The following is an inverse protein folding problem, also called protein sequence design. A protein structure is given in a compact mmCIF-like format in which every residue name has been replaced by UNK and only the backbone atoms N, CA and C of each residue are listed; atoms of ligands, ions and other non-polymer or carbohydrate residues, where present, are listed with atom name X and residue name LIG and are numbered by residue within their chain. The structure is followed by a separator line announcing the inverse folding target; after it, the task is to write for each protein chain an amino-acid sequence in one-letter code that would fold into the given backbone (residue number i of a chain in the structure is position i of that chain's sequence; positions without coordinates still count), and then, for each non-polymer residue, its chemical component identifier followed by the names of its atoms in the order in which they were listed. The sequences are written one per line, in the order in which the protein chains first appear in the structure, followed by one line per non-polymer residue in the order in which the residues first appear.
data_IF_739643042146
#
_entry.id   IF_739643042146
#
_cell.length_a   1.000
_cell.length_b   1.000
_cell.length_c   1.000
_cell.angle_alpha   90.00
_cell.angle_beta   90.00
_cell.angle_gamma   90.00
#
_symmetry.space_group_name_H-M   'P 1'
#
loop_
_entity.id
_entity.type
_entity.pdbx_description
1 polymer ?
#
# COMPACT_ATOMS: atom_id res chain seq x y z
N UNK A 1 -2.15 -3.24 15.39
CA UNK A 1 -3.82 -2.93 15.94
C UNK A 1 -4.68 -2.23 15.13
N UNK A 2 -5.57 -2.41 15.47
CA UNK A 2 -6.70 -1.11 14.86
C UNK A 2 -6.95 -0.45 16.09
N UNK A 3 -7.82 1.13 15.30
CA UNK A 3 -7.95 2.17 16.41
C UNK A 3 -8.94 2.54 15.90
N UNK A 4 -10.17 2.20 16.97
CA UNK A 4 -11.65 2.16 16.71
C UNK A 4 -12.36 3.36 17.70
N UNK A 5 -13.01 3.86 16.65
CA UNK A 5 -14.11 5.31 17.18
C UNK A 5 -15.40 4.89 17.91
N UNK A 6 -15.80 4.45 19.02
CA UNK A 6 -16.22 3.95 19.52
C UNK A 6 -17.59 5.23 19.85
N UNK A 7 -18.70 5.67 19.19
CA UNK A 7 -19.22 6.33 18.66
C UNK A 7 -20.57 5.69 19.76
N UNK A 8 -20.99 7.11 20.49
CA UNK A 8 -21.72 7.00 21.48
C UNK A 8 -23.12 7.48 20.89
N UNK A 9 -24.58 6.88 20.32
CA UNK A 9 -25.88 7.16 19.31
C UNK A 9 -27.07 6.91 20.82
N UNK A 10 -26.61 8.20 21.39
CA UNK A 10 -27.70 8.47 22.68
C UNK A 10 -28.87 8.83 22.55
N UNK A 11 -28.83 9.20 21.67
CA UNK A 11 -30.36 10.20 21.01
C UNK A 11 -30.99 8.53 20.31
N UNK A 12 -30.84 8.09 19.60
CA UNK A 12 -31.07 7.12 18.66
C UNK A 12 -31.54 5.77 19.91
N UNK A 13 -30.60 5.57 21.04
CA UNK A 13 -31.01 4.75 21.70
C UNK A 13 -32.12 4.81 22.79
N UNK A 14 -31.87 6.01 23.13
CA UNK A 14 -33.22 6.43 23.76
C UNK A 14 -34.84 7.63 23.56
N UNK A 15 -34.82 7.55 22.39
CA UNK A 15 -35.37 8.10 21.12
C UNK A 15 -36.09 9.07 21.80
N UNK A 16 -37.62 9.33 21.96
CA UNK A 16 -38.36 10.09 22.11
C UNK A 16 -38.31 10.83 23.49
N UNK A 17 -37.75 9.35 24.30
CA UNK A 17 -37.99 9.92 25.70
C UNK A 17 -36.34 10.27 26.45
N UNK A 18 -35.89 10.53 25.13
CA UNK A 18 -34.32 11.26 25.38
C UNK A 18 -34.37 12.65 25.73
N UNK A 19 -34.05 13.70 26.62
CA UNK A 19 -34.36 15.27 26.70
C UNK A 19 -32.85 15.19 26.65
N UNK A 20 -32.34 15.96 25.86
CA UNK A 20 -30.80 16.44 25.92
C UNK A 20 -30.51 17.44 27.31
N UNK A 21 -30.08 17.25 28.32
CA UNK A 21 -29.78 18.65 29.19
C UNK A 21 -28.77 19.48 28.68
N UNK A 22 -29.16 20.42 28.97
CA UNK A 22 -27.80 21.55 28.22
C UNK A 22 -26.41 22.10 29.54
N UNK A 23 -26.77 21.22 31.07
CA UNK A 23 -26.19 21.17 32.28
C UNK A 23 -25.18 19.78 31.73
N UNK A 24 -25.42 19.34 30.47
CA UNK A 24 -24.34 18.00 31.03
C UNK A 24 -24.15 17.89 29.66
N UNK A 25 -22.96 17.61 29.36
CA UNK A 25 -21.69 17.07 28.06
C UNK A 25 -21.66 15.43 27.98
N UNK A 26 -22.57 15.19 27.08
CA UNK A 26 -22.29 13.87 27.11
C UNK A 26 -21.23 13.53 25.97
N UNK A 27 -20.39 12.70 25.84
CA UNK A 27 -19.34 12.10 25.27
C UNK A 27 -19.46 11.94 24.15
N UNK A 28 -19.27 11.95 23.19
CA UNK A 28 -19.74 11.44 21.57
C UNK A 28 -19.56 10.22 21.41
N UNK A 29 -17.97 10.30 21.39
CA UNK A 29 -17.15 8.97 20.99
C UNK A 29 -15.99 8.66 21.97
N UNK A 30 -15.69 7.41 22.21
CA UNK A 30 -13.80 6.98 23.08
C UNK A 30 -13.08 6.39 22.00
N UNK A 31 -12.10 6.92 21.70
CA UNK A 31 -11.11 5.76 21.42
C UNK A 31 -10.43 4.95 22.00
N UNK A 32 -10.39 3.40 21.26
CA UNK A 32 -10.21 2.16 21.89
C UNK A 32 -9.20 1.43 20.95
N UNK A 33 -7.89 0.89 21.28
CA UNK A 33 -7.20 0.10 20.44
C UNK A 33 -7.39 -1.33 20.60
N UNK A 34 -7.63 -1.93 19.81
CA UNK A 34 -7.72 -3.24 19.64
C UNK A 34 -6.72 -3.95 18.99
N UNK A 35 -6.36 -4.75 19.79
CA UNK A 35 -5.31 -6.12 18.58
C UNK A 35 -6.05 -7.02 17.85
N UNK A 36 -5.71 -6.61 16.62
CA UNK A 36 -6.60 -7.86 15.83
C UNK A 36 -5.64 -9.23 15.69
N UNK A 37 -6.37 -9.75 15.20
CA UNK A 37 -5.52 -11.35 14.72
C UNK A 37 -4.94 -11.48 13.46
N UNK A 38 -3.59 -11.99 13.73
CA UNK A 38 -3.07 -11.97 12.52
C UNK A 38 -4.21 -12.00 11.11
N UNK A 39 -4.10 -11.00 10.02
CA UNK A 39 -4.64 -11.04 9.19
C UNK A 39 -5.32 -9.89 8.84
N UNK A 40 -5.51 -8.93 9.94
CA UNK A 40 -6.78 -7.65 9.49
C UNK A 40 -5.60 -6.76 9.21
N UNK A 41 -6.18 -5.82 8.46
CA UNK A 41 -5.70 -4.42 7.94
C UNK A 41 -5.72 -3.86 9.13
N UNK A 42 -3.94 -3.25 9.34
CA UNK A 42 -3.40 -2.37 10.54
C UNK A 42 -2.01 -2.07 10.93
N UNK A 43 -1.48 -1.56 11.28
CA UNK A 43 -0.14 -1.49 11.41
C UNK A 43 0.39 -2.83 13.20
N UNK A 44 1.27 -3.12 12.17
CA UNK A 44 1.70 -4.29 12.78
C UNK A 44 2.57 -3.88 14.00
N UNK A 45 2.03 -3.54 14.99
CA UNK A 45 3.40 -2.96 16.12
C UNK A 45 4.22 -4.06 16.83
N UNK A 46 5.03 -4.58 16.92
CA UNK A 46 5.85 -5.49 17.45
C UNK A 46 5.53 -4.93 18.85
N UNK A 47 4.55 -6.28 19.45
CA UNK A 47 4.77 -6.05 20.60
C UNK A 47 4.43 -7.64 21.54
N UNK A 48 5.18 -7.48 22.85
CA UNK A 48 5.55 -9.36 23.37
C UNK A 48 3.87 -9.66 23.54
N UNK A 49 3.61 -11.04 23.55
CA UNK A 49 2.40 -11.73 24.06
C UNK A 49 1.91 -11.29 25.48
N UNK A 50 2.73 -10.84 26.55
CA UNK A 50 2.41 -10.07 27.45
C UNK A 50 1.54 -9.05 27.40
N UNK A 51 2.05 -8.37 26.02
CA UNK A 51 1.81 -6.78 26.26
C UNK A 51 0.62 -6.86 25.49
N UNK A 52 0.36 -8.00 24.49
CA UNK A 52 -1.04 -7.90 23.39
C UNK A 52 -2.19 -8.47 24.49
N UNK A 53 -1.19 -9.41 25.60
CA UNK A 53 -2.98 -9.80 26.33
C UNK A 53 -3.15 -8.51 27.01
N UNK A 54 -2.20 -8.31 27.57
CA UNK A 54 -2.49 -6.82 28.82
C UNK A 54 -3.71 -6.06 28.25
N UNK A 55 -3.07 -5.31 26.91
CA UNK A 55 -3.40 -4.05 26.31
C UNK A 55 -5.26 -5.01 25.82
N UNK A 56 -5.47 -6.10 25.36
CA UNK A 56 -6.50 -6.67 25.17
C UNK A 56 -7.80 -6.75 26.15
N UNK A 57 -7.04 -7.14 27.31
CA UNK A 57 -7.50 -6.98 28.45
C UNK A 57 -7.98 -5.56 29.35
N UNK A 58 -7.49 -4.61 28.79
CA UNK A 58 -7.41 -3.66 29.36
C UNK A 58 -8.94 -2.89 27.95
N UNK A 59 -8.60 -3.31 27.13
CA UNK A 59 -9.37 -2.55 25.58
C UNK A 59 -10.90 -3.25 26.03
N UNK A 60 -11.22 -4.65 26.39
CA UNK A 60 -11.89 -5.40 26.93
C UNK A 60 -12.76 -4.57 28.07
N UNK A 61 -12.24 -4.39 29.49
CA UNK A 61 -12.87 -3.84 30.21
C UNK A 61 -13.84 -2.99 30.10
N UNK A 62 -13.22 -1.93 28.85
CA UNK A 62 -13.16 -0.70 28.44
C UNK A 62 -14.63 -0.79 27.69
N UNK A 63 -14.69 -1.62 27.20
CA UNK A 63 -15.85 -1.98 26.19
C UNK A 63 -17.08 -2.43 26.99
N UNK A 64 -16.52 -3.53 27.73
CA UNK A 64 -17.56 -3.93 28.73
C UNK A 64 -18.74 -2.88 29.80
N UNK A 65 -17.35 -1.92 30.52
CA UNK A 65 -17.69 -0.30 30.98
C UNK A 65 -18.44 0.29 30.43
N UNK A 66 -18.13 0.93 29.09
CA UNK A 66 -18.91 1.44 27.99
C UNK A 66 -20.27 0.54 27.85
N UNK A 67 -20.51 -0.72 27.89
CA UNK A 67 -21.78 -1.05 26.82
C UNK A 67 -22.54 -1.33 28.13
N UNK A 68 -22.30 -1.15 29.89
CA UNK A 68 -23.09 -1.35 30.89
C UNK A 68 -23.38 0.19 30.81
N UNK A 69 -22.92 0.69 30.96
CA UNK A 69 -23.14 2.48 31.02
C UNK A 69 -24.05 3.04 29.81
N UNK A 70 -24.08 2.29 28.71
CA UNK A 70 -25.65 2.67 27.81
C UNK A 70 -26.59 1.65 27.98
N UNK A 71 -26.18 0.66 28.50
CA UNK A 71 -27.51 -0.49 29.21
C UNK A 71 -28.16 0.88 30.30
N UNK A 72 -27.79 1.15 31.37
CA UNK A 72 -28.05 1.32 32.54
C UNK A 72 -28.64 2.92 31.67
N UNK A 73 -28.22 4.13 31.05
CA UNK A 73 -28.92 4.97 30.32
C UNK A 73 -29.37 4.15 29.68
N UNK A 74 -30.07 3.32 29.29
CA UNK A 74 -31.81 3.21 28.26
C UNK A 74 -32.57 2.58 29.18
N UNK A 75 -32.11 1.69 30.48
CA UNK A 75 -33.20 1.28 31.18
C UNK A 75 -33.95 2.24 32.24
N UNK A 76 -32.64 3.77 32.74
CA UNK A 76 -33.23 4.92 33.13
C UNK A 76 -34.07 5.69 32.36
N UNK A 77 -34.12 5.29 30.90
CA UNK A 77 -35.39 6.10 30.22
C UNK A 77 -36.76 4.92 30.44
N UNK A 78 -36.96 3.48 31.10
CA UNK A 78 -37.71 2.94 31.09
C UNK A 78 -37.69 1.59 30.17
N UNK A 79 -36.21 1.77 29.55
CA UNK A 79 -36.24 0.43 28.28
C UNK A 79 -36.05 -1.33 29.38
N UNK A 80 -36.65 -1.82 28.60
CA UNK A 80 -36.35 -3.72 29.08
C UNK A 80 -35.84 -4.20 28.03
N UNK A 81 -34.72 -5.17 28.30
CA UNK A 81 -34.63 -5.83 27.12
C UNK A 81 -33.50 -5.54 26.81
N UNK A 82 -32.24 -4.64 26.99
CA UNK A 82 -31.43 -4.41 26.23
C UNK A 82 -29.82 -4.74 26.35
N UNK A 83 -29.32 -5.17 25.24
CA UNK A 83 -27.75 -5.70 25.16
C UNK A 83 -26.85 -5.17 24.12
N UNK A 84 -26.01 -4.38 25.23
CA UNK A 84 -25.07 -3.49 24.13
C UNK A 84 -24.00 -4.74 24.53
N UNK A 85 -23.14 -5.05 22.97
CA UNK A 85 -22.32 -5.31 23.14
C UNK A 85 -21.18 -4.83 22.24
N UNK A 86 -20.39 -3.45 23.02
CA UNK A 86 -19.28 -2.44 21.68
C UNK A 86 -18.30 -3.70 21.35
N UNK A 87 -17.52 -4.79 22.06
CA UNK A 87 -16.63 -5.64 21.74
C UNK A 87 -17.04 -6.69 20.42
N UNK A 88 -18.46 -6.77 20.34
CA UNK A 88 -18.69 -7.69 19.18
C UNK A 88 -19.34 -6.88 17.95
N UNK A 89 -19.70 -5.85 18.28
CA UNK A 89 -20.18 -4.81 17.43
C UNK A 89 -21.77 -4.85 17.51
N UNK A 90 -22.29 -5.71 18.15
CA UNK A 90 -23.53 -6.34 18.66
C UNK A 90 -24.42 -5.05 20.17
N UNK A 91 -26.32 -4.71 19.20
CA UNK A 91 -26.60 -3.90 19.69
C UNK A 91 -28.12 -4.52 19.63
N UNK A 92 -28.89 -4.42 20.70
CA UNK A 92 -29.98 -5.14 20.88
C UNK A 92 -31.01 -4.61 21.96
N UNK A 93 -32.04 -4.10 21.22
CA UNK A 93 -33.16 -3.04 22.26
C UNK A 93 -34.42 -3.39 21.48
N UNK A 94 -36.10 -3.45 22.32
CA UNK A 94 -36.75 -2.57 21.73
C UNK A 94 -36.94 -1.46 22.16
N UNK A 95 -37.86 -1.01 20.72
CA UNK A 95 -38.02 0.74 20.64
C UNK A 95 -39.11 0.63 21.88
N UNK A 96 -39.14 1.83 22.47
CA UNK A 96 -39.55 2.40 23.36
C UNK A 96 -41.18 2.89 23.28
N UNK A 97 -41.85 2.33 24.30
CA UNK A 97 -43.00 2.74 23.82
C UNK A 97 -43.13 4.62 24.22
N UNK A 98 -44.03 5.05 23.46
CA UNK A 98 -43.75 6.93 23.99
C UNK A 98 -44.33 7.15 25.30
N UNK A 99 -44.11 7.82 25.91
CA UNK A 99 -44.77 8.37 27.09
C UNK A 99 -45.68 8.46 27.37
N UNK A 100 -46.42 7.87 28.36
CA UNK A 100 -47.95 8.37 28.62
C UNK A 100 -48.28 9.82 29.14
N UNK A 101 -49.04 10.77 28.47
CA UNK A 101 -49.03 12.60 28.44
C UNK A 101 -50.39 12.04 30.22
N UNK A 102 -49.79 12.71 31.21
CA UNK A 102 -50.13 12.88 32.11
C UNK A 102 -49.71 14.39 33.10
N UNK A 103 -50.33 15.32 33.50
CA UNK A 103 -49.75 16.83 33.93
C UNK A 103 -48.35 16.57 34.71
N UNK A 104 -47.17 17.53 34.50
CA UNK A 104 -45.74 17.57 34.62
C UNK A 104 -44.90 16.20 34.36
N UNK A 105 -45.15 15.59 33.05
CA UNK A 105 -44.80 14.00 32.99
C UNK A 105 -43.36 14.88 32.22
N UNK A 106 -43.75 16.05 31.20
CA UNK A 106 -42.26 16.32 30.92
C UNK A 106 -40.78 16.72 31.38
N UNK A 107 -41.73 17.59 32.37
CA UNK A 107 -40.81 18.01 33.91
C UNK A 107 -39.83 17.04 34.39
N UNK A 108 -40.22 15.92 34.70
CA UNK A 108 -40.53 14.59 35.47
C UNK A 108 -39.54 13.95 34.36
N UNK A 109 -39.12 13.46 33.26
CA UNK A 109 -39.00 13.21 32.12
C UNK A 109 -37.51 14.04 31.55
N UNK A 110 -37.46 15.30 32.12
CA UNK A 110 -36.31 15.81 31.49
C UNK A 110 -34.97 15.78 33.02
N UNK A 111 -35.72 15.73 34.19
CA UNK A 111 -35.13 15.61 35.36
C UNK A 111 -34.36 14.37 35.54
N UNK A 112 -34.95 13.52 35.10
CA UNK A 112 -34.33 11.80 34.53
C UNK A 112 -33.49 11.76 34.03
N UNK A 113 -33.83 12.60 32.84
CA UNK A 113 -32.77 12.10 31.65
C UNK A 113 -31.46 13.19 31.89
N UNK A 114 -31.67 14.23 32.65
CA UNK A 114 -30.64 14.83 33.11
C UNK A 114 -30.00 14.23 34.30
N UNK A 115 -30.34 13.47 34.80
CA UNK A 115 -29.80 12.39 36.20
C UNK A 115 -28.96 11.07 35.39
N UNK A 116 -29.61 10.96 34.47
CA UNK A 116 -28.79 9.72 33.31
C UNK A 116 -27.87 9.94 32.62
N UNK A 117 -27.91 11.08 32.22
CA UNK A 117 -26.90 11.76 31.16
C UNK A 117 -25.66 11.82 32.37
N UNK A 118 -25.96 12.36 33.29
CA UNK A 118 -25.06 12.43 34.38
C UNK A 118 -24.09 11.37 34.59
N UNK A 119 -24.72 10.86 35.02
CA UNK A 119 -24.88 9.27 35.14
C UNK A 119 -23.55 8.42 33.94
N UNK A 120 -24.23 8.45 33.12
CA UNK A 120 -23.84 8.29 31.63
C UNK A 120 -21.84 8.91 31.79
N UNK A 121 -22.24 10.11 31.30
CA UNK A 121 -20.97 10.82 31.35
C UNK A 121 -19.81 10.26 32.06
N UNK A 122 -20.21 10.46 33.86
CA UNK A 122 -19.34 10.11 34.85
C UNK A 122 -18.83 8.22 34.32
N UNK A 123 -19.97 7.25 34.20
CA UNK A 123 -19.27 6.11 33.97
C UNK A 123 -18.16 6.21 32.62
N UNK A 124 -18.47 6.98 31.79
CA UNK A 124 -18.01 7.01 30.22
C UNK A 124 -16.30 7.26 30.85
N UNK A 125 -16.40 8.93 31.35
CA UNK A 125 -15.28 9.69 31.80
C UNK A 125 -14.55 8.49 33.18
N UNK A 126 -14.66 7.58 33.83
CA UNK A 126 -13.96 6.87 34.47
C UNK A 126 -13.57 5.69 33.52
N UNK A 127 -14.23 5.02 33.06
CA UNK A 127 -13.63 4.01 32.04
C UNK A 127 -12.44 4.53 31.17
N UNK A 128 -12.23 5.68 30.49
CA UNK A 128 -11.63 6.29 29.86
C UNK A 128 -10.27 6.59 30.30
N UNK A 129 -10.21 6.91 31.94
CA UNK A 129 -9.61 7.24 32.77
C UNK A 129 -9.32 6.28 32.87
N UNK A 130 -9.41 5.06 33.93
CA UNK A 130 -8.99 3.89 33.45
C UNK A 130 -8.03 3.03 32.26
N UNK A 131 -8.50 3.38 31.79
CA UNK A 131 -7.94 3.01 29.93
C UNK A 131 -6.77 3.78 29.55
N UNK A 132 -7.10 4.88 29.68
CA UNK A 132 -5.78 6.31 29.42
C UNK A 132 -4.43 5.61 29.35
N UNK A 133 -4.13 5.15 30.65
CA UNK A 133 -2.05 4.86 30.29
C UNK A 133 -2.10 3.36 29.51
N UNK A 134 -3.05 2.81 29.07
CA UNK A 134 -3.43 1.93 28.04
C UNK A 134 -2.78 2.49 26.85
N UNK A 135 -3.90 3.51 26.50
CA UNK A 135 -3.96 4.16 25.31
C UNK A 135 -3.01 5.33 25.09
N UNK A 136 -2.31 5.85 25.88
CA UNK A 136 -1.20 6.42 25.90
C UNK A 136 0.30 5.75 25.99
N UNK A 137 0.25 4.54 25.88
CA UNK A 137 1.04 3.72 25.85
C UNK A 137 1.02 3.37 24.27
N UNK A 138 0.23 2.64 24.15
CA UNK A 138 0.02 1.99 22.69
C UNK A 138 0.08 3.53 21.65
N UNK A 139 -0.13 4.28 22.11
CA UNK A 139 -0.16 5.69 20.87
C UNK A 139 1.00 6.02 20.64
N UNK A 140 1.97 6.22 21.82
CA UNK A 140 3.64 6.77 22.24
C UNK A 140 4.20 5.33 21.46
N UNK A 141 3.62 3.96 21.38
CA UNK A 141 4.92 3.07 20.57
C UNK A 141 4.31 3.33 19.24
N UNK A 142 3.27 3.58 19.02
CA UNK A 142 2.72 3.63 17.12
C UNK A 142 3.41 4.84 16.35
N UNK A 143 3.57 5.88 17.39
CA UNK A 143 4.21 6.79 17.20
C UNK A 143 5.63 6.57 16.79
N UNK A 144 6.38 5.73 17.81
CA UNK A 144 7.86 5.26 17.50
C UNK A 144 7.98 4.48 16.28
N UNK A 145 7.28 3.64 16.13
CA UNK A 145 7.13 2.72 15.19
C UNK A 145 7.18 3.37 13.88
N UNK A 146 6.10 4.12 13.34
CA UNK A 146 5.86 5.01 12.24
C UNK A 146 6.79 5.88 11.51
N UNK A 147 7.30 6.51 12.69
CA UNK A 147 8.75 7.47 12.91
C UNK A 147 10.12 6.53 12.64
N UNK A 148 10.21 5.07 13.12
CA UNK A 148 11.36 4.76 12.63
C UNK A 148 10.94 4.12 11.12
N UNK A 149 9.77 3.87 10.58
CA UNK A 149 9.70 3.09 9.34
C UNK A 149 9.74 4.28 8.43
N UNK A 150 9.35 5.46 8.49
CA UNK A 150 9.57 6.57 8.37
C UNK A 150 11.03 7.35 7.72
N UNK A 151 11.33 6.89 8.71
CA UNK A 151 13.20 7.07 8.87
C UNK A 151 14.05 6.18 8.03
N UNK A 152 13.76 4.89 7.82
CA UNK A 152 14.05 3.89 6.69
C UNK A 152 13.52 3.91 5.12
N UNK A 153 12.24 4.21 5.34
CA UNK A 153 12.08 4.59 3.98
C UNK A 153 12.34 5.69 3.26
N UNK A 154 12.90 7.05 4.48
CA UNK A 154 13.69 8.17 3.79
C UNK A 154 15.06 8.19 3.44
N UNK A 155 15.77 6.89 4.04
CA UNK A 155 17.12 6.45 4.34
C UNK A 155 17.28 5.89 2.83
N UNK A 156 16.25 4.25 2.91
CA UNK A 156 16.23 3.71 1.52
C UNK A 156 16.21 4.98 -0.20
N UNK A 157 15.43 5.77 -0.11
CA UNK A 157 15.02 6.77 -1.04
C UNK A 157 15.83 7.94 -1.05
N UNK A 158 17.00 8.29 -0.31
CA UNK A 158 18.19 8.81 -0.61
C UNK A 158 19.33 8.25 -0.93
N UNK A 159 19.73 6.48 -0.51
CA UNK A 159 20.21 5.76 -1.17
C UNK A 159 19.78 5.27 -2.70
N UNK A 160 18.41 4.98 -2.92
CA UNK A 160 18.12 5.41 -4.16
C UNK A 160 18.31 6.47 -5.27
N UNK A 161 18.43 7.76 -5.05
CA UNK A 161 19.05 8.53 -4.95
C UNK A 161 20.48 9.16 -5.39
N UNK A 162 21.18 8.65 -4.42
CA UNK A 162 22.37 8.67 -4.79
C UNK A 162 22.96 7.57 -5.94
N UNK A 163 22.27 6.59 -5.26
CA UNK A 163 22.51 5.29 -6.37
C UNK A 163 22.47 6.07 -7.98
N UNK A 164 21.35 6.16 -8.23
CA UNK A 164 20.50 6.82 -9.62
C UNK A 164 21.41 8.31 -10.38
N UNK A 165 21.73 8.85 -9.09
CA UNK A 165 22.69 10.24 -9.73
C UNK A 165 24.27 9.86 -9.87
N UNK A 166 24.85 8.43 -9.40
CA UNK A 166 25.93 8.03 -9.74
C UNK A 166 26.34 7.65 -10.73
N UNK A 167 25.26 6.53 -10.87
CA UNK A 167 24.70 5.39 -12.73
C UNK A 167 24.83 6.63 -13.97
N UNK A 168 24.11 7.94 -13.56
CA UNK A 168 23.31 8.90 -14.45
C UNK A 168 25.02 10.03 -14.80
N UNK A 169 25.89 10.11 -13.92
CA UNK A 169 27.00 10.82 -14.31
C UNK A 169 27.77 9.84 -14.73
N UNK A 170 28.05 8.83 -14.56
CA UNK A 170 28.90 7.37 -15.98
C UNK A 170 28.21 8.12 -16.67
N UNK A 171 26.91 7.41 -16.50
CA UNK A 171 26.35 7.46 -18.57
C UNK A 171 26.07 8.77 -19.11
N UNK A 172 26.66 9.97 -18.51
CA UNK A 172 26.51 10.98 -18.99
C UNK A 172 28.12 11.84 -19.90
N UNK A 173 29.28 10.73 -19.35
CA UNK A 173 30.15 10.64 -19.81
C UNK A 173 30.64 10.57 -21.99
N UNK A 174 30.85 11.44 -22.34
CA UNK A 174 31.19 11.02 -23.73
C UNK A 174 32.21 10.13 -23.96
N UNK A 175 32.29 8.95 -23.82
CA UNK A 175 33.56 8.05 -24.42
C UNK A 175 33.06 7.20 -24.82
N UNK A 176 31.47 6.30 -25.25
CA UNK A 176 31.19 5.50 -25.78
C UNK A 176 31.43 5.48 -27.30
N UNK A 177 32.04 5.17 -28.31
CA UNK A 177 32.20 4.65 -29.58
C UNK A 177 31.66 3.51 -29.90
N UNK A 178 31.07 3.47 -31.29
CA UNK A 178 30.93 1.57 -32.13
C UNK A 178 31.49 2.13 -33.32
N UNK A 179 31.25 0.69 -33.77
CA UNK A 179 31.82 0.61 -34.95
C UNK A 179 31.63 -0.71 -35.87
N UNK A 180 31.16 -0.61 -36.55
CA UNK A 180 30.61 -1.58 -37.86
C UNK A 180 31.48 -2.10 -38.94
N UNK A 181 31.93 -3.17 -39.44
CA UNK A 181 32.94 -3.72 -39.87
C UNK A 181 32.09 -3.99 -41.58
N UNK A 182 31.16 -4.53 -41.53
CA UNK A 182 30.10 -4.58 -42.73
C UNK A 182 28.58 -4.51 -42.57
N UNK A 183 27.85 -5.12 -43.93
CA UNK A 183 26.58 -4.99 -43.64
C UNK A 183 26.12 -6.03 -42.51
N UNK A 184 25.19 -6.32 -41.68
CA UNK A 184 25.07 -7.97 -41.02
C UNK A 184 26.10 -8.18 -40.07
N UNK A 185 27.30 -7.23 -39.84
CA UNK A 185 28.30 -8.09 -39.13
C UNK A 185 27.53 -7.43 -37.83
N UNK A 186 28.31 -8.19 -37.11
CA UNK A 186 28.21 -7.40 -34.89
C UNK A 186 28.44 -6.11 -34.63
N UNK A 187 27.78 -5.38 -34.11
CA UNK A 187 28.26 -3.80 -33.58
C UNK A 187 29.16 -3.65 -32.92
N UNK A 188 30.00 -3.08 -33.27
CA UNK A 188 31.37 -3.46 -31.69
C UNK A 188 31.19 -2.50 -30.74
N UNK A 189 31.54 -2.07 -29.58
CA UNK A 189 30.66 -0.84 -29.01
C UNK A 189 32.13 -1.12 -27.85
N UNK A 190 33.08 -0.22 -27.88
CA UNK A 190 34.12 0.34 -26.67
C UNK A 190 33.84 1.89 -26.27
N UNK A 191 35.14 1.35 -25.42
CA UNK A 191 35.45 3.10 -24.69
C UNK A 191 36.71 4.06 -25.42
N UNK A 192 36.45 5.10 -25.63
CA UNK A 192 37.62 5.78 -26.19
C UNK A 192 39.14 6.03 -25.01
N UNK A 193 38.36 5.86 -24.09
CA UNK A 193 39.42 6.12 -22.48
C UNK A 193 40.10 5.03 -21.95
N UNK A 194 39.13 3.69 -22.96
CA UNK A 194 40.05 2.23 -22.35
C UNK A 194 40.55 1.81 -23.36
N UNK A 195 41.92 1.25 -23.73
CA UNK A 195 42.37 0.48 -24.92
C UNK A 195 41.35 -0.88 -25.15
N UNK A 196 41.16 -0.73 -26.47
CA UNK A 196 40.07 -1.53 -26.59
C UNK A 196 40.79 -2.99 -26.61
N UNK A 197 40.50 -4.06 -25.81
CA UNK A 197 40.83 -5.36 -26.06
C UNK A 197 40.32 -6.12 -27.03
N UNK A 198 39.63 -5.59 -28.36
CA UNK A 198 39.32 -6.49 -29.15
C UNK A 198 39.81 -5.45 -30.39
N UNK A 199 40.58 -6.48 -31.83
CA UNK A 199 41.12 -5.55 -32.34
C UNK A 199 39.86 -5.22 -33.45
N UNK A 200 39.69 -3.49 -33.51
CA UNK A 200 39.47 -3.08 -34.05
C UNK A 200 39.08 -3.70 -35.86
N UNK A 201 38.09 -2.93 -36.51
CA UNK A 201 38.12 -3.06 -37.74
C UNK A 201 38.95 -2.30 -38.75
N UNK A 202 39.98 -2.68 -39.30
CA UNK A 202 40.82 -1.82 -40.29
C UNK A 202 39.87 -0.54 -41.36
N UNK A 203 38.91 -1.08 -41.85
CA UNK A 203 38.16 -0.22 -42.18
C UNK A 203 36.81 -0.21 -41.88
N UNK A 204 36.03 0.20 -40.88
CA UNK A 204 34.88 0.19 -40.62
C UNK A 204 34.06 0.56 -42.05
N UNK A 205 32.02 0.33 -41.66
CA UNK A 205 31.49 0.45 -42.81
C UNK A 205 30.65 1.34 -41.65
N UNK A 206 30.84 1.81 -41.27
CA UNK A 206 30.04 2.24 -39.70
C UNK A 206 30.76 3.01 -38.90
N UNK A 207 30.91 4.03 -38.37
CA UNK A 207 31.93 4.27 -36.90
C UNK A 207 30.89 5.66 -36.16
N UNK A 208 30.92 5.95 -34.86
CA UNK A 208 30.63 6.67 -33.96
C UNK A 208 31.15 8.32 -34.32
N UNK A 209 30.53 9.35 -33.98
CA UNK A 209 31.93 10.13 -34.40
C UNK A 209 32.73 10.01 -32.98
N UNK A 210 33.92 10.91 -33.88
CA UNK A 210 35.07 11.25 -32.70
C UNK A 210 35.21 11.70 -31.95
N UNK A 211 34.27 12.69 -31.05
CA UNK A 211 33.89 13.41 -29.68
C UNK A 211 33.27 12.29 -28.97
N UNK A 212 33.01 11.04 -28.83
CA UNK A 212 32.55 10.24 -27.98
C UNK A 212 30.94 10.48 -27.73
N UNK A 213 30.18 9.07 -27.64
CA UNK A 213 28.67 9.36 -27.51
C UNK A 213 28.37 9.20 -25.86
N UNK A 214 27.19 9.71 -25.35
CA UNK A 214 26.74 10.00 -23.64
C UNK A 214 26.03 8.04 -23.98
N UNK A 215 25.85 7.27 -22.75
CA UNK A 215 25.47 6.23 -23.44
C UNK A 215 23.79 6.19 -23.82
N UNK A 216 23.23 7.62 -23.84
CA UNK A 216 21.94 7.81 -24.22
C UNK A 216 22.05 8.12 -25.61
N UNK A 217 22.57 8.78 -26.05
CA UNK A 217 22.88 8.93 -27.54
C UNK A 217 23.47 7.55 -28.47
N UNK A 218 24.43 6.66 -27.78
CA UNK A 218 24.76 5.64 -28.16
C UNK A 218 23.46 4.69 -28.09
N UNK A 219 22.34 4.22 -26.79
CA UNK A 219 21.53 4.02 -27.06
C UNK A 219 20.55 4.10 -28.02
N UNK A 220 20.14 5.34 -28.25
CA UNK A 220 19.49 5.77 -29.86
C UNK A 220 20.02 5.63 -31.07
N UNK A 221 21.60 5.37 -30.93
CA UNK A 221 22.13 4.86 -32.56
C UNK A 221 21.91 3.32 -32.73
N UNK A 222 22.09 2.72 -31.27
CA UNK A 222 21.82 1.17 -31.58
C UNK A 222 20.18 0.64 -32.11
N UNK A 223 19.61 1.26 -31.02
CA UNK A 223 18.50 1.05 -31.65
C UNK A 223 18.08 1.55 -33.25
N UNK A 224 18.53 1.95 -33.82
CA UNK A 224 18.35 2.76 -34.93
C UNK A 224 18.78 1.12 -36.02
N UNK A 225 20.03 0.99 -35.65
CA UNK A 225 20.99 0.30 -36.40
C UNK A 225 20.37 -1.17 -36.28
N UNK A 226 19.61 -1.20 -34.92
CA UNK A 226 18.64 -2.38 -34.92
C UNK A 226 17.52 -2.63 -35.74
N UNK A 227 16.77 -1.12 -36.03
CA UNK A 227 15.67 -1.30 -36.61
C UNK A 227 16.21 -1.12 -37.97
N UNK A 228 17.09 -0.61 -38.60
CA UNK A 228 17.32 -0.25 -39.86
C UNK A 228 17.84 -1.95 -40.74
N UNK A 229 18.24 -2.94 -39.88
CA UNK A 229 18.50 -4.28 -40.26
C UNK A 229 17.66 -4.82 -40.87
N UNK A 230 17.74 -5.82 -41.95
CA UNK A 230 16.65 -6.72 -41.93
C UNK A 230 16.83 -8.35 -41.05
N UNK A 231 17.78 -8.04 -39.64
CA UNK A 231 17.31 -8.91 -39.12
C UNK A 231 17.63 -8.74 -37.34
N UNK A 232 18.02 -9.40 -36.48
CA UNK A 232 18.53 -9.35 -35.43
C UNK A 232 19.94 -8.98 -35.10
N UNK A 233 19.97 -7.66 -35.02
CA UNK A 233 21.72 -7.14 -34.71
C UNK A 233 22.39 -7.62 -33.55
N UNK A 234 23.37 -8.21 -34.07
CA UNK A 234 24.25 -8.88 -32.45
C UNK A 234 25.08 -7.80 -32.39
N UNK A 235 25.12 -7.09 -30.81
CA UNK A 235 26.07 -6.20 -30.03
C UNK A 235 27.29 -6.77 -29.46
N UNK A 236 28.49 -6.49 -29.44
CA UNK A 236 29.61 -6.92 -29.12
C UNK A 236 30.22 -6.05 -28.00
N UNK A 237 29.86 -6.01 -26.82
CA UNK A 237 30.46 -4.66 -25.79
C UNK A 237 32.01 -5.19 -25.65
N UNK A 238 32.99 -4.38 -24.92
CA UNK A 238 34.13 -4.63 -25.03
C UNK A 238 34.35 -5.09 -23.71
N UNK A 239 34.77 -5.90 -23.28
CA UNK A 239 34.71 -6.23 -21.74
C UNK A 239 35.87 -5.02 -20.70
N UNK A 240 36.76 -4.85 -21.76
CA UNK A 240 37.61 -3.53 -20.79
C UNK A 240 36.53 -2.43 -20.28
N UNK A 241 35.76 -1.73 -21.58
CA UNK A 241 34.87 -0.65 -21.46
C UNK A 241 33.75 -1.42 -20.07
N UNK A 242 33.51 -2.59 -20.15
CA UNK A 242 32.45 -2.70 -19.23
C UNK A 242 33.14 -2.40 -17.99
N UNK A 243 34.68 -3.52 -17.63
CA UNK A 243 34.79 -3.41 -16.08
C UNK A 243 35.77 -2.01 -15.46
N UNK A 244 35.21 -1.44 -16.85
CA UNK A 244 35.51 0.72 -16.39
C UNK A 244 34.87 1.15 -15.92
N UNK A 245 33.22 0.95 -16.56
CA UNK A 245 32.08 1.33 -15.79
C UNK A 245 31.69 0.78 -14.58
N UNK A 246 31.91 -0.29 -14.13
CA UNK A 246 32.08 -1.10 -13.05
C UNK A 246 33.01 -0.83 -11.63
N UNK A 247 33.78 -0.39 -12.38
CA UNK A 247 35.05 0.38 -11.30
C UNK A 247 34.84 1.57 -10.99
N UNK A 248 34.16 2.68 -12.29
CA UNK A 248 34.22 4.14 -11.96
C UNK A 248 32.36 4.18 -10.93
N UNK A 249 31.68 3.33 -10.96
CA UNK A 249 30.71 2.85 -9.94
C UNK A 249 31.13 2.87 -8.93
N UNK A 250 32.27 1.84 -8.31
CA UNK A 250 32.63 0.83 -7.54
C UNK A 250 33.04 2.14 -6.55
N UNK A 251 33.99 3.09 -7.22
CA UNK A 251 34.39 4.32 -6.63
C UNK A 251 33.97 5.49 -6.25
N UNK A 252 32.56 5.10 -6.44
CA UNK A 252 31.38 6.24 -5.86
C UNK A 252 30.88 5.19 -4.78
N UNK A 253 31.34 4.20 -4.52
CA UNK A 253 30.64 3.46 -3.31
C UNK A 253 28.90 2.46 -4.01
N UNK A 254 28.75 2.58 -5.29
CA UNK A 254 27.97 1.68 -5.93
C UNK A 254 27.87 0.62 -6.59
N UNK A 255 28.07 -0.58 -5.80
CA UNK A 255 28.36 -2.07 -6.67
C UNK A 255 27.50 -2.48 -7.83
N UNK A 256 27.55 -2.37 -9.21
CA UNK A 256 26.74 -2.81 -10.33
C UNK A 256 27.54 -3.49 -11.40
N UNK A 257 26.93 -4.33 -11.98
CA UNK A 257 26.94 -5.16 -12.95
C UNK A 257 27.11 -4.26 -14.27
N UNK A 258 27.87 -4.26 -15.29
CA UNK A 258 28.03 -3.47 -16.37
C UNK A 258 26.09 -3.59 -16.50
N UNK A 259 25.80 -4.72 -16.92
CA UNK A 259 24.19 -5.17 -17.42
C UNK A 259 22.98 -4.40 -16.37
N UNK A 260 23.46 -4.00 -15.64
CA UNK A 260 22.94 -3.34 -14.51
C UNK A 260 22.53 -1.88 -14.70
N UNK A 261 23.58 -1.93 -14.76
CA UNK A 261 24.27 -0.20 -15.03
C UNK A 261 23.03 0.08 -16.16
N UNK A 262 23.59 -0.41 -17.22
CA UNK A 262 22.98 0.03 -18.82
C UNK A 262 21.55 0.32 -18.58
N UNK A 263 21.00 -1.34 -18.40
CA UNK A 263 19.88 -1.12 -17.66
C UNK A 263 18.79 0.27 -17.08
N UNK A 264 19.35 0.25 -16.10
CA UNK A 264 19.00 1.48 -15.19
C UNK A 264 19.44 3.04 -15.63
N UNK A 265 19.84 2.85 -17.29
CA UNK A 265 20.36 4.36 -17.78
C UNK A 265 20.03 4.63 -18.97
N UNK A 266 19.54 2.94 -19.96
CA UNK A 266 18.75 3.16 -21.09
C UNK A 266 17.03 3.10 -21.15
N UNK A 267 16.54 3.34 -21.71
CA UNK A 267 15.37 3.98 -22.20
C UNK A 267 14.36 2.59 -22.55
N UNK A 268 15.10 2.17 -23.52
CA UNK A 268 14.50 0.87 -24.11
C UNK A 268 14.39 -0.66 -23.63
N UNK A 269 13.96 -1.47 -24.51
CA UNK A 269 13.44 -2.84 -23.73
C UNK A 269 15.39 -3.56 -24.15
N UNK A 270 15.94 -3.86 -22.93
CA UNK A 270 17.27 -4.94 -23.13
C UNK A 270 17.34 -5.90 -22.25
N UNK A 271 17.69 -6.78 -23.08
CA UNK A 271 18.16 -7.97 -22.52
C UNK A 271 19.42 -8.21 -22.17
N UNK A 272 19.60 -8.50 -20.69
CA UNK A 272 20.97 -9.04 -20.37
C UNK A 272 21.80 -10.39 -20.74
N UNK A 273 22.64 -9.93 -21.65
CA UNK A 273 23.11 -11.49 -22.57
C UNK A 273 24.85 -12.05 -21.75
N UNK A 274 25.33 -13.26 -21.83
CA UNK A 274 26.40 -13.11 -21.57
C UNK A 274 27.49 -12.12 -22.45
N UNK A 275 27.46 -11.82 -23.62
CA UNK A 275 28.11 -10.88 -24.18
C UNK A 275 27.77 -8.96 -24.00
N UNK A 276 26.54 -8.99 -22.90
CA UNK A 276 26.58 -8.08 -22.54
C UNK A 276 24.84 -7.36 -22.94
N UNK A 277 24.64 -6.21 -22.70
CA UNK A 277 23.01 -5.71 -23.09
C UNK A 277 22.47 -5.99 -24.50
N UNK A 278 21.71 -6.52 -24.86
CA UNK A 278 21.31 -6.75 -26.32
C UNK A 278 19.68 -6.02 -26.36
N UNK A 279 19.87 -5.06 -27.47
CA UNK A 279 18.11 -4.58 -27.61
C UNK A 279 17.22 -6.23 -27.73
N UNK A 280 16.20 -5.93 -26.79
CA UNK A 280 14.71 -6.65 -27.03
C UNK A 280 14.02 -5.64 -28.10
N UNK A 281 14.14 -6.45 -29.74
CA UNK A 281 13.22 -6.09 -30.52
C UNK A 281 11.76 -6.99 -30.00
N UNK A 282 11.02 -6.56 -29.39
CA UNK A 282 9.44 -6.99 -29.30
C UNK A 282 8.61 -7.04 -30.60
N UNK A 283 8.70 -8.67 -31.27
CA UNK A 283 8.20 -9.08 -32.51
C UNK A 283 6.91 -8.45 -32.66
N UNK A 284 6.51 -7.54 -33.77
CA UNK A 284 5.27 -6.72 -33.38
C UNK A 284 4.32 -7.37 -33.22
N UNK A 285 3.34 -7.13 -32.19
CA UNK A 285 2.21 -7.55 -32.08
C UNK A 285 1.61 -7.92 -33.03
N UNK A 286 1.60 -9.17 -33.09
CA UNK A 286 0.68 -10.40 -34.60
C UNK A 286 -0.70 -9.59 -33.61
N UNK A 287 -1.78 -8.72 -33.39
CA UNK A 287 -3.32 -9.25 -33.35
C UNK A 287 -3.59 -9.74 -33.56
N UNK A 288 -3.44 -11.04 -32.54
CA UNK A 288 -4.83 -12.34 -33.33
C UNK A 288 -5.64 -12.09 -32.12
N UNK A 289 -6.68 -11.35 -32.67
CA UNK A 289 -7.91 -11.00 -32.39
C UNK A 289 -8.61 -12.08 -33.33
N UNK A 290 -8.53 -13.05 -32.22
CA UNK A 290 -8.92 -14.53 -32.11
C UNK A 290 -10.53 -14.20 -32.22
N UNK A 291 -11.39 -14.11 -33.14
CA UNK A 291 -12.36 -13.83 -33.47
C UNK A 291 -13.30 -15.04 -32.77
N UNK A 292 -14.17 -14.96 -31.33
CA UNK A 292 -14.76 -15.63 -30.75
C UNK A 292 -16.47 -15.21 -31.22
N UNK A 293 -17.09 -16.15 -32.01
CA UNK A 293 -18.15 -16.19 -32.86
C UNK A 293 -18.71 -17.49 -32.10
N UNK A 294 -19.41 -17.23 -30.80
CA UNK A 294 -20.27 -18.49 -30.60
C UNK A 294 -21.32 -17.88 -29.05
N UNK A 295 -22.33 -17.64 -29.57
CA UNK A 295 -23.40 -18.41 -30.21
C UNK A 295 -24.16 -18.66 -28.96
N UNK A 296 -24.90 -18.56 -28.05
CA UNK A 296 -25.97 -18.98 -27.40
C UNK A 296 -26.91 -17.93 -27.08
N UNK A 297 -27.79 -17.73 -27.93
CA UNK A 297 -29.16 -17.07 -27.07
C UNK A 297 -30.34 -18.61 -26.49
N UNK A 298 -31.30 -18.38 -25.46
CA UNK A 298 -31.85 -18.55 -24.58
C UNK A 298 -31.70 -18.90 -23.17
N UNK A 299 -32.45 -18.43 -22.32
CA UNK A 299 -34.28 -18.38 -21.90
C UNK A 299 -34.28 -18.33 -20.98
N UNK A 300 -35.41 -16.87 -20.42
CA UNK A 300 -35.95 -16.95 -18.79
C UNK A 300 -36.19 -17.83 -18.30
N UNK A 301 -36.67 -17.80 -16.68
CA UNK A 301 -37.12 -18.58 -15.91
C UNK A 301 -37.31 -18.26 -14.42
N UNK A 302 -37.80 -17.44 -13.31
CA UNK A 302 -38.69 -17.66 -12.79
C UNK A 302 -37.97 -18.12 -11.24
N UNK A 303 -37.82 -17.57 -10.03
CA UNK A 303 -38.45 -17.50 -8.69
C UNK A 303 -37.96 -19.22 -8.11
N UNK A 304 -37.68 -18.85 -6.88
CA UNK A 304 -37.11 -20.17 -5.70
C UNK A 304 -36.79 -19.53 -4.52
N UNK A 305 -37.73 -19.22 -3.37
CA UNK A 305 -36.90 -19.05 -2.07
C UNK A 305 -36.79 -20.30 -1.63
N UNK A 306 -35.79 -20.12 -0.39
CA UNK A 306 -35.71 -21.11 -0.02
C UNK A 306 -34.44 -21.55 1.37
N UNK A 307 -35.11 -21.63 2.71
CA UNK A 307 -33.78 -21.54 3.33
C UNK A 307 -32.87 -22.63 3.80
N UNK A 308 -31.92 -22.93 4.43
CA UNK A 308 -31.55 -23.65 4.77
C UNK A 308 -30.08 -24.28 4.88
N UNK A 309 -30.07 -24.40 6.56
CA UNK A 309 -28.47 -24.38 7.02
C UNK A 309 -27.16 -25.27 6.88
N UNK A 310 -26.36 -25.16 7.57
CA UNK A 310 -24.94 -26.14 7.84
C UNK A 310 -23.70 -26.55 6.90
N UNK A 311 -22.74 -26.59 7.35
CA UNK A 311 -21.95 -27.42 7.35
C UNK A 311 -21.41 -28.40 6.16
N UNK A 312 -19.64 -27.68 5.69
CA UNK A 312 -18.77 -28.70 5.53
C UNK A 312 -17.72 -28.64 5.75
N UNK A 313 -16.75 -29.34 6.27
CA UNK A 313 -15.13 -28.89 6.39
C UNK A 313 -14.64 -29.95 5.49
N UNK A 314 -13.36 -29.36 4.58
CA UNK A 314 -12.48 -29.87 4.34
C UNK A 314 -11.76 -29.11 3.88
N UNK A 315 -10.02 -28.87 4.53
CA UNK A 315 -9.01 -29.85 3.69
C UNK A 315 -8.71 -29.65 1.87
N UNK A 316 -8.07 -28.82 2.29
CA UNK A 316 -7.01 -28.86 0.50
C UNK A 316 -5.70 -27.67 0.45
N UNK A 317 -5.12 -29.04 -0.05
CA UNK A 317 -3.39 -28.39 0.52
C UNK A 317 -2.94 -27.34 -0.35
N UNK A 318 -1.82 -27.06 -0.55
CA UNK A 318 -0.67 -26.65 -1.44
C UNK A 318 -0.39 -25.34 -2.14
N UNK A 319 0.35 -24.47 -2.25
CA UNK A 319 0.46 -23.44 -3.43
C UNK A 319 1.46 -22.23 -2.63
N UNK A 320 2.94 -22.70 -2.13
CA UNK A 320 4.09 -21.13 -1.95
C UNK A 320 4.12 -20.36 -3.60
N UNK A 321 3.95 -19.47 -3.27
CA UNK A 321 3.55 -18.22 -4.19
C UNK A 321 4.91 -16.83 -3.53
N UNK A 322 5.91 -17.34 -4.23
CA UNK A 322 6.90 -16.77 -4.09
C UNK A 322 6.65 -15.39 -4.92
N UNK A 323 6.08 -14.32 -4.47
CA UNK A 323 5.55 -12.99 -5.44
C UNK A 323 6.55 -11.44 -5.11
N UNK A 324 7.46 -11.97 -5.95
CA UNK A 324 8.15 -10.86 -6.29
C UNK A 324 8.00 -9.71 -7.37
N UNK A 325 8.08 -8.71 -6.77
CA UNK A 325 7.41 -7.79 -8.02
C UNK A 325 6.20 -7.06 -8.14
N UNK A 326 6.32 -5.01 -7.70
CA UNK A 326 5.15 -4.39 -8.24
C UNK A 326 5.18 -2.95 -7.70
N UNK A 327 6.42 -2.74 -8.17
CA UNK A 327 6.22 -1.34 -8.62
C UNK A 327 5.24 -0.68 -9.01
N UNK A 328 4.71 0.28 -9.29
CA UNK A 328 4.08 0.97 -10.10
C UNK A 328 2.48 2.22 -8.89
N UNK A 329 3.17 3.25 -9.05
CA UNK A 329 2.89 4.39 -10.13
C UNK A 329 2.23 5.81 -9.40
N UNK A 330 2.63 6.91 -9.10
CA UNK A 330 2.33 7.82 -8.86
C UNK A 330 1.89 8.32 -9.82
N UNK A 331 0.50 9.02 -10.09
CA UNK A 331 0.20 10.33 -10.89
C UNK A 331 -1.25 10.05 -10.81
N UNK A 332 -2.02 11.10 -10.69
CA UNK A 332 -1.53 12.50 -10.91
C UNK A 332 -2.74 13.56 -10.16
N UNK A 333 -2.49 14.53 -9.62
CA UNK A 333 -3.11 15.73 -9.86
C UNK A 333 -4.47 15.94 -10.80
N UNK A 334 -5.46 16.56 -10.25
CA UNK A 334 -6.24 17.31 -11.04
C UNK A 334 -7.59 18.21 -10.15
N UNK A 335 -7.16 19.01 -9.77
CA UNK A 335 -8.25 19.81 -9.40
C UNK A 335 -9.27 20.63 -10.48
N UNK A 336 -10.59 20.67 -9.90
CA UNK A 336 -11.30 21.33 -10.96
C UNK A 336 -12.15 22.09 -9.63
N UNK A 337 -12.20 23.32 -9.60
CA UNK A 337 -13.19 24.47 -9.07
C UNK A 337 -14.24 24.65 -10.73
N UNK A 338 -15.41 25.75 -9.75
CA UNK A 338 -16.16 26.03 -10.98
C UNK A 338 -17.32 24.87 -11.34
N UNK A 339 -18.73 24.92 -10.13
CA UNK A 339 -19.66 26.08 -10.07
C UNK A 339 -20.01 25.83 -8.75
#
# INVERSE_FOLDING_TARGET
MSRDDIRFDVEKLCEKRFVPAVSVQCPRSVTVYRVRPKGGWGDALPCSQADSERWDAAARTCLDSLSRALEDLYRAHGGRKCTVDLRAGSRSWRVLAPPFPWPGWRKRMAKRSEQAQRAFAAAVQRAEEEYRPVREEIARRLAEHRAEQEARELARRKEAERRRSVLHTVAAQRVWLFTVAEAGSPVFVHRADVPAALALPDSPAESSPEGGLTARRLEEHLLRLARDSDGPVEIRWDRAAQAEVERECRAQDVAVSFSEWWRAVARGAWKSTRRGPQPSLSAPFRSSRASRASGSSRGGGVGGSGSGTYIDTSSGSAGGFDGSGGFGGFSGFGGFGGY
#
